data_IF_632067363826
#
_entry.id   IF_632067363826
#
_cell.length_a   1.000
_cell.length_b   1.000
_cell.length_c   1.000
_cell.angle_alpha   90.00
_cell.angle_beta   90.00
_cell.angle_gamma   90.00
#
_symmetry.space_group_name_H-M   'P 1'
#
loop_
_entity.id
_entity.type
_entity.pdbx_description
1 polymer ?
#
# COMPACT_ATOMS: atom_id res chain seq x y z
N UNK A 1 -14.54 21.22 -6.26
CA UNK A 1 -14.36 21.73 -4.83
C UNK A 1 -15.53 20.78 -3.88
N UNK A 2 -14.55 19.51 -3.18
CA UNK A 2 -15.33 19.08 -2.22
C UNK A 2 -15.04 19.82 -0.78
N UNK A 3 -16.55 20.62 -0.64
CA UNK A 3 -17.23 20.88 0.32
C UNK A 3 -17.09 20.51 2.08
N UNK A 4 -15.83 19.57 2.42
CA UNK A 4 -15.95 18.78 3.37
C UNK A 4 -15.54 19.29 4.75
N UNK A 5 -16.37 19.76 5.15
CA UNK A 5 -16.33 20.39 6.73
C UNK A 5 -15.17 19.66 7.48
N UNK A 6 -14.36 20.33 7.87
CA UNK A 6 -13.19 19.62 8.61
C UNK A 6 -13.22 20.01 9.96
N UNK A 7 -13.28 18.84 11.05
CA UNK A 7 -13.88 19.28 12.56
C UNK A 7 -12.58 19.19 13.56
N UNK A 8 -11.25 18.55 12.94
CA UNK A 8 -9.98 18.95 13.37
C UNK A 8 -9.32 18.83 12.84
N UNK A 9 -7.78 19.50 12.97
CA UNK A 9 -6.82 19.19 11.78
C UNK A 9 -5.44 19.45 12.67
N UNK A 10 -4.39 18.79 11.81
CA UNK A 10 -3.10 18.71 12.73
C UNK A 10 -2.07 18.83 11.28
N UNK A 11 -1.08 20.17 11.01
CA UNK A 11 -0.35 19.84 10.25
C UNK A 11 0.87 18.59 10.69
N UNK A 12 1.66 17.87 9.85
CA UNK A 12 2.56 16.58 10.13
C UNK A 12 3.23 17.21 9.09
N UNK A 13 4.59 18.21 9.00
CA UNK A 13 5.37 18.13 8.01
C UNK A 13 4.14 18.98 6.57
N UNK A 14 4.37 18.59 5.18
CA UNK A 14 3.40 18.96 4.11
C UNK A 14 2.18 18.12 4.34
N UNK A 15 1.95 17.15 5.17
CA UNK A 15 0.70 16.33 5.37
C UNK A 15 -0.30 17.30 6.36
N UNK A 16 -1.69 17.20 5.77
CA UNK A 16 -2.62 17.68 6.48
C UNK A 16 -3.55 16.95 6.67
N UNK A 17 -3.58 16.18 8.50
CA UNK A 17 -4.47 15.13 9.08
C UNK A 17 -5.21 16.24 9.28
N UNK A 18 -6.79 15.57 9.04
CA UNK A 18 -7.81 15.97 9.81
C UNK A 18 -8.83 14.81 9.88
N UNK A 19 -9.94 15.30 10.81
CA UNK A 19 -11.54 14.20 10.53
C UNK A 19 -12.51 15.33 9.69
N UNK A 20 -13.51 14.82 9.20
CA UNK A 20 -14.68 15.91 9.03
C UNK A 20 -15.60 15.15 9.54
N UNK A 21 -16.48 15.66 9.09
CA UNK A 21 -17.84 15.58 10.17
C UNK A 21 -18.68 14.23 9.57
N UNK A 22 -18.24 13.42 8.81
CA UNK A 22 -18.67 12.14 8.02
C UNK A 22 -18.23 11.20 9.12
N UNK A 23 -17.23 11.21 10.08
CA UNK A 23 -16.36 10.49 10.91
C UNK A 23 -15.11 9.44 10.13
N UNK A 24 -14.70 10.23 8.42
CA UNK A 24 -13.48 10.22 8.08
C UNK A 24 -12.32 11.02 8.84
N UNK A 25 -11.07 9.93 9.15
CA UNK A 25 -10.12 10.39 9.12
C UNK A 25 -9.12 10.53 8.09
N UNK A 26 -8.94 11.44 7.52
CA UNK A 26 -8.35 11.81 6.22
C UNK A 26 -6.71 12.28 7.00
N UNK A 27 -6.40 12.14 5.49
CA UNK A 27 -4.90 12.91 5.31
C UNK A 27 -5.13 13.98 3.87
N UNK A 28 -4.25 14.82 3.86
CA UNK A 28 -4.18 15.83 2.31
C UNK A 28 -2.70 16.11 2.44
N UNK A 29 -2.29 16.04 1.26
CA UNK A 29 -1.16 16.22 0.17
C UNK A 29 -1.10 16.39 -0.49
N UNK A 30 -0.29 17.67 -1.48
CA UNK A 30 -0.51 18.90 -2.06
C UNK A 30 -1.95 18.67 -3.06
N UNK A 31 -2.90 18.59 -2.46
CA UNK A 31 -4.37 19.22 -2.63
C UNK A 31 -4.90 17.55 -2.89
N UNK A 32 -4.57 16.43 -2.76
CA UNK A 32 -5.36 14.89 -2.87
C UNK A 32 -5.44 14.34 -1.64
N UNK A 33 -6.79 14.49 -1.34
CA UNK A 33 -7.29 13.54 -0.19
C UNK A 33 -7.49 12.44 -0.02
N UNK A 34 -6.69 11.40 1.03
CA UNK A 34 -7.21 10.06 1.33
C UNK A 34 -7.79 9.67 2.01
N UNK A 35 -8.63 9.16 2.34
CA UNK A 35 -9.32 8.25 3.51
C UNK A 35 -8.33 7.24 4.34
N UNK A 36 -8.19 6.87 5.45
CA UNK A 36 -7.21 6.61 6.08
C UNK A 36 -8.06 5.55 7.01
N UNK A 37 -9.00 6.11 7.82
CA UNK A 37 -9.73 4.90 8.53
C UNK A 37 -11.35 5.87 8.20
N UNK A 38 -12.28 4.81 8.44
CA UNK A 38 -13.58 5.25 9.11
C UNK A 38 -13.84 4.97 10.47
N UNK A 39 -14.32 6.55 11.24
CA UNK A 39 -14.22 6.46 12.93
C UNK A 39 -15.72 5.76 13.03
N UNK A 40 -15.85 4.96 14.26
CA UNK A 40 -16.74 4.75 15.05
C UNK A 40 -17.85 5.28 15.77
N UNK A 41 -17.41 7.06 15.89
CA UNK A 41 -18.07 8.06 16.59
C UNK A 41 -17.11 9.49 16.57
N UNK A 42 -17.76 10.17 16.78
CA UNK A 42 -17.32 11.64 17.12
C UNK A 42 -16.14 11.85 17.97
N UNK A 43 -14.50 11.82 16.83
CA UNK A 43 -13.30 12.13 17.38
C UNK A 43 -13.04 13.27 17.51
N UNK A 44 -11.66 13.96 17.95
CA UNK A 44 -10.75 15.00 17.82
C UNK A 44 -9.78 14.94 18.41
N UNK A 45 -8.64 15.47 16.80
CA UNK A 45 -7.39 14.98 17.26
C UNK A 45 -6.73 15.35 18.43
N UNK A 46 -5.65 14.80 19.23
CA UNK A 46 -4.60 15.32 20.36
C UNK A 46 -3.48 15.89 19.43
N UNK A 47 -2.98 15.02 18.40
CA UNK A 47 -1.58 15.13 18.09
C UNK A 47 -1.18 14.17 17.45
N UNK A 48 0.15 14.16 16.70
CA UNK A 48 0.98 12.89 16.09
C UNK A 48 2.33 12.80 16.76
N UNK A 49 2.44 11.23 17.11
CA UNK A 49 3.51 10.87 17.31
C UNK A 49 4.57 10.17 16.47
N UNK A 50 5.47 11.00 15.98
CA UNK A 50 6.29 10.41 15.21
C UNK A 50 7.41 8.76 15.77
N UNK A 51 7.14 8.63 16.62
CA UNK A 51 8.60 8.07 17.44
C UNK A 51 7.71 6.57 16.95
N UNK A 52 5.69 7.33 16.97
CA UNK A 52 5.74 5.46 16.89
C UNK A 52 4.59 5.78 15.63
N UNK A 53 4.74 6.83 14.79
CA UNK A 53 3.68 6.60 13.57
C UNK A 53 2.53 6.87 13.91
N UNK A 54 1.58 7.31 14.39
CA UNK A 54 0.39 7.42 15.09
C UNK A 54 -0.29 8.51 15.13
N UNK A 55 -1.17 8.62 14.72
CA UNK A 55 -2.17 9.61 15.26
C UNK A 55 -3.17 9.47 16.30
N UNK A 56 -3.28 10.42 17.44
CA UNK A 56 -4.34 10.15 18.78
C UNK A 56 -5.21 10.93 18.58
N UNK A 57 -6.19 10.27 18.97
CA UNK A 57 -7.51 11.02 18.69
C UNK A 57 -8.18 10.86 20.05
N UNK A 58 -9.29 11.73 20.88
CA UNK A 58 -10.00 11.61 21.91
C UNK A 58 -11.40 11.79 21.67
N UNK A 59 -12.23 11.41 22.26
CA UNK A 59 -13.57 11.18 22.07
C UNK A 59 -14.30 12.15 23.69
N UNK A 60 -15.36 12.57 23.36
CA UNK A 60 -16.37 13.29 24.85
C UNK A 60 -15.98 12.69 25.70
N UNK A 61 -15.97 11.20 26.04
CA UNK A 61 -15.83 10.45 27.20
C UNK A 61 -14.20 10.30 27.87
N UNK A 62 -13.22 10.87 26.78
CA UNK A 62 -12.02 10.61 27.16
C UNK A 62 -11.55 9.30 27.14
N UNK A 63 -11.82 8.92 25.87
CA UNK A 63 -11.24 7.60 25.31
C UNK A 63 -10.01 8.07 24.20
N UNK A 64 -8.80 7.69 24.51
CA UNK A 64 -7.86 7.97 23.41
C UNK A 64 -7.55 6.69 22.32
N UNK A 65 -7.59 6.82 21.55
CA UNK A 65 -7.55 6.22 20.30
C UNK A 65 -6.27 6.56 19.49
N UNK A 66 -5.51 5.45 19.10
CA UNK A 66 -4.39 5.46 18.37
C UNK A 66 -4.26 4.99 17.12
N UNK A 67 -4.25 5.77 15.45
CA UNK A 67 -3.93 5.36 14.38
C UNK A 67 -2.94 5.33 13.98
N UNK A 68 -2.51 3.98 13.08
CA UNK A 68 -1.41 4.40 12.38
C UNK A 68 -1.37 5.23 11.19
N UNK A 69 -0.63 5.87 11.15
CA UNK A 69 0.01 6.72 9.98
C UNK A 69 0.95 6.90 9.71
N UNK A 70 1.86 6.08 8.73
CA UNK A 70 3.20 6.25 8.30
C UNK A 70 3.19 7.16 7.01
N UNK A 71 4.34 8.46 7.56
CA UNK A 71 4.41 9.46 6.50
C UNK A 71 5.50 8.75 5.39
N UNK A 72 6.10 7.62 6.01
CA UNK A 72 6.96 7.47 4.61
C UNK A 72 5.69 7.10 3.55
N UNK A 73 5.22 6.39 4.13
CA UNK A 73 4.60 5.75 3.21
C UNK A 73 3.16 6.22 2.53
N UNK A 74 3.04 7.50 3.21
CA UNK A 74 2.11 8.48 2.47
C UNK A 74 2.82 8.98 1.60
N UNK A 75 4.17 9.62 1.68
CA UNK A 75 4.90 10.00 0.90
C UNK A 75 5.42 9.72 -0.27
N UNK A 76 5.87 8.18 -0.51
CA UNK A 76 6.16 7.46 -0.92
C UNK A 76 4.89 7.26 -2.64
N UNK A 77 3.93 7.22 -1.94
CA UNK A 77 2.68 7.29 -2.83
C UNK A 77 2.19 8.11 -3.37
N UNK A 78 2.73 9.45 -2.74
CA UNK A 78 2.32 11.02 -3.30
C UNK A 78 3.31 11.01 -4.34
N UNK A 79 4.53 10.45 -4.05
CA UNK A 79 5.51 10.81 -5.16
C UNK A 79 5.61 9.74 -6.62
N UNK A 80 5.15 8.66 -6.65
CA UNK A 80 4.87 7.76 -7.37
C UNK A 80 3.13 8.72 -8.08
N UNK A 81 2.42 8.85 -7.22
CA UNK A 81 0.96 9.71 -8.06
C UNK A 81 2.03 10.84 -8.68
N UNK A 82 2.45 11.46 -8.56
CA UNK A 82 3.61 12.56 -9.26
C UNK A 82 4.51 12.21 -10.12
N UNK A 83 4.19 10.68 -10.86
CA UNK A 83 5.59 10.21 -11.39
C UNK A 83 7.10 10.45 -11.45
N UNK A 84 7.28 10.44 -9.96
CA UNK A 84 8.43 10.79 -9.51
C UNK A 84 9.13 9.48 -8.68
N UNK A 85 8.99 8.67 -9.81
CA UNK A 85 9.40 7.15 -9.32
C UNK A 85 11.08 7.24 -8.87
N UNK A 86 11.87 8.12 -8.88
CA UNK A 86 13.42 8.04 -8.53
C UNK A 86 13.48 8.58 -7.12
N UNK A 87 12.57 9.27 -6.77
CA UNK A 87 12.34 9.59 -5.21
C UNK A 87 11.52 8.96 -4.48
N UNK A 88 10.63 8.31 -5.15
CA UNK A 88 9.96 7.16 -4.57
C UNK A 88 10.50 6.03 -3.75
N UNK A 89 11.39 5.79 -4.97
CA UNK A 89 12.41 4.19 -4.41
C UNK A 89 13.77 4.63 -3.63
N UNK A 90 13.98 5.91 -3.06
CA UNK A 90 14.82 6.16 -2.24
C UNK A 90 14.04 6.29 -0.92
N UNK A 91 12.80 6.72 -0.74
CA UNK A 91 11.87 6.31 0.62
C UNK A 91 11.43 5.00 0.45
N UNK A 92 11.67 3.77 -0.41
CA UNK A 92 10.83 2.64 -0.27
C UNK A 92 11.57 1.93 0.93
N UNK A 93 12.92 2.32 1.11
CA UNK A 93 13.71 1.27 2.24
C UNK A 93 13.23 1.44 3.73
N UNK A 94 12.74 3.05 3.60
CA UNK A 94 12.35 3.15 4.76
C UNK A 94 10.77 2.59 5.56
N UNK A 95 10.26 2.26 4.62
CA UNK A 95 8.56 1.37 4.90
C UNK A 95 8.74 -0.20 5.61
N UNK A 96 8.10 0.33 6.73
CA UNK A 96 8.21 -1.61 7.22
C UNK A 96 7.75 -2.45 6.18
N UNK A 97 8.20 -3.67 6.03
CA UNK A 97 8.28 -5.21 5.64
C UNK A 97 6.76 -5.46 5.54
N UNK A 98 6.23 -5.07 6.62
CA UNK A 98 4.86 -5.35 6.90
C UNK A 98 3.86 -4.47 6.01
N UNK A 99 3.83 -3.52 5.82
CA UNK A 99 3.38 -2.66 4.45
C UNK A 99 3.85 -2.60 3.38
N UNK A 100 5.06 -3.45 2.90
CA UNK A 100 5.23 -3.66 1.31
C UNK A 100 4.20 -4.33 0.28
N UNK A 101 3.81 -5.66 1.09
CA UNK A 101 2.41 -5.58 -0.03
C UNK A 101 0.86 -4.67 0.16
N UNK A 102 1.05 -3.98 0.84
CA UNK A 102 0.47 -2.84 0.34
C UNK A 102 0.70 -1.85 -0.48
N UNK A 103 2.28 -1.59 -0.90
CA UNK A 103 2.57 -0.84 -1.74
C UNK A 103 2.80 -1.65 -3.03
N UNK A 104 2.89 -3.06 -3.31
CA UNK A 104 2.95 -3.06 -4.28
C UNK A 104 1.50 -3.68 -4.85
N UNK A 105 0.63 -3.82 -4.01
CA UNK A 105 -0.95 -3.36 -4.57
C UNK A 105 -1.88 -1.97 -5.03
N UNK A 106 -0.76 -0.74 -4.44
CA UNK A 106 -0.74 0.35 -4.96
C UNK A 106 -0.43 0.68 -5.96
N UNK A 107 1.20 -0.37 -6.44
CA UNK A 107 1.55 -0.17 -7.67
C UNK A 107 0.89 -0.65 -8.90
N UNK A 108 0.13 -1.97 -8.94
CA UNK A 108 -0.41 -2.89 -9.66
C UNK A 108 -1.60 -1.98 -9.77
N UNK A 109 -2.52 -1.68 -9.34
CA UNK A 109 -3.37 -1.07 -9.29
C UNK A 109 -3.02 0.17 -9.96
N UNK A 110 -1.84 0.49 -10.59
CA UNK A 110 -1.71 1.89 -11.32
C UNK A 110 -0.56 1.46 -12.59
N UNK A 111 -1.05 -0.29 -12.64
CA UNK A 111 -0.19 -0.56 -14.07
C UNK A 111 0.75 -0.91 -13.93
N UNK A 112 1.79 -0.61 -12.73
CA UNK A 112 3.20 -0.58 -12.42
C UNK A 112 3.37 -2.51 -12.02
N UNK A 113 3.23 -3.07 -12.85
CA UNK A 113 3.15 -4.52 -12.78
C UNK A 113 4.62 -5.16 -11.59
N UNK A 114 5.77 -4.66 -13.25
CA UNK A 114 6.83 -4.64 -12.38
C UNK A 114 7.70 -4.53 -11.12
N UNK A 115 7.35 -3.27 -10.95
CA UNK A 115 7.47 -2.17 -9.74
C UNK A 115 7.04 -3.21 -8.67
N UNK A 116 5.54 -3.66 -9.03
CA UNK A 116 4.99 -4.37 -8.13
C UNK A 116 5.42 -5.34 -7.65
N UNK A 117 6.07 -6.10 -8.42
CA UNK A 117 6.72 -7.54 -8.38
C UNK A 117 8.15 -7.55 -7.46
N UNK A 118 8.49 -6.31 -7.67
CA UNK A 118 10.09 -6.19 -7.33
C UNK A 118 9.39 -5.54 -5.66
N UNK A 119 8.34 -4.94 -5.04
CA UNK A 119 8.19 -4.77 -4.04
C UNK A 119 7.14 -5.78 -3.33
N UNK A 120 6.52 -6.70 -3.82
CA UNK A 120 5.86 -7.74 -3.54
C UNK A 120 6.98 -8.62 -2.42
N UNK A 121 6.59 -9.45 -1.23
CA UNK A 121 7.30 -9.95 -0.50
C UNK A 121 6.42 -11.19 -0.24
N UNK A 122 4.91 -11.32 -0.68
CA UNK A 122 4.30 -12.72 -0.23
C UNK A 122 4.41 -13.78 -1.20
N UNK A 123 4.87 -14.99 -1.27
CA UNK A 123 5.17 -15.58 -2.13
C UNK A 123 3.66 -16.05 -3.30
N UNK A 124 2.76 -16.25 -2.58
CA UNK A 124 1.22 -15.90 -3.52
C UNK A 124 1.34 -15.26 -4.49
N UNK A 125 1.09 -14.21 -3.69
CA UNK A 125 1.02 -12.84 -4.67
C UNK A 125 1.98 -12.58 -5.42
N UNK A 126 3.04 -12.40 -5.33
CA UNK A 126 4.10 -12.24 -6.22
C UNK A 126 3.78 -13.42 -7.53
N UNK A 127 3.67 -14.81 -7.31
CA UNK A 127 3.26 -15.78 -8.08
C UNK A 127 2.46 -15.48 -9.13
N UNK A 128 1.18 -14.74 -8.90
CA UNK A 128 0.18 -14.31 -9.37
C UNK A 128 0.73 -13.09 -10.54
N UNK A 129 2.02 -12.18 -9.52
CA UNK A 129 2.26 -10.95 -10.30
C UNK A 129 3.20 -11.29 -11.48
N UNK A 130 3.77 -12.51 -11.05
CA UNK A 130 4.63 -13.30 -12.04
C UNK A 130 4.07 -13.54 -13.44
N UNK A 131 3.02 -14.88 -13.01
CA UNK A 131 1.56 -15.22 -14.24
C UNK A 131 1.37 -13.64 -15.09
N UNK A 132 1.01 -12.73 -14.02
CA UNK A 132 0.50 -11.81 -15.01
C UNK A 132 0.86 -10.95 -16.28
N UNK A 133 2.62 -10.76 -15.64
CA UNK A 133 3.85 -10.51 -16.74
C UNK A 133 4.44 -11.41 -17.01
N UNK A 134 3.52 -12.74 -17.19
CA UNK A 134 4.36 -13.64 -18.60
C UNK A 134 6.09 -14.15 -17.88
N UNK A 135 6.48 -13.47 -16.46
CA UNK A 135 7.37 -13.91 -16.41
C UNK A 135 7.49 -15.51 -15.78
N UNK A 136 7.54 -16.21 -16.49
CA UNK A 136 7.08 -17.69 -16.26
C UNK A 136 8.46 -18.76 -15.34
N UNK A 137 10.00 -17.79 -15.77
CA UNK A 137 10.83 -18.73 -14.18
C UNK A 137 10.81 -17.86 -13.30
N UNK A 138 9.96 -16.58 -12.84
CA UNK A 138 9.95 -16.38 -11.45
C UNK A 138 8.85 -17.13 -10.86
N UNK A 139 7.85 -17.59 -11.71
CA UNK A 139 6.91 -17.77 -11.21
C UNK A 139 7.21 -19.52 -11.30
N UNK A 140 8.26 -20.40 -11.95
CA UNK A 140 8.87 -21.39 -11.81
C UNK A 140 9.42 -21.58 -10.33
N UNK A 141 9.88 -20.61 -9.95
CA UNK A 141 11.14 -20.45 -8.79
C UNK A 141 9.92 -20.55 -7.54
N UNK A 142 9.10 -20.24 -7.45
CA UNK A 142 8.24 -19.42 -6.68
C UNK A 142 7.46 -20.34 -6.55
N UNK A 143 6.76 -21.55 -7.29
CA UNK A 143 6.07 -22.42 -7.43
C UNK A 143 6.94 -23.68 -6.89
N UNK A 144 8.28 -23.99 -7.16
CA UNK A 144 9.00 -24.54 -6.51
C UNK A 144 9.19 -24.62 -5.00
N UNK A 145 9.59 -23.17 -4.28
CA UNK A 145 9.54 -23.28 -3.34
C UNK A 145 7.92 -23.17 -2.50
N UNK A 146 7.58 -23.11 -2.75
CA UNK A 146 5.86 -22.96 -1.98
C UNK A 146 5.32 -24.36 -2.10
N UNK A 147 5.79 -25.13 -2.92
CA UNK A 147 5.42 -26.88 -3.20
C UNK A 147 4.12 -27.05 -3.05
N UNK A 148 3.43 -25.85 -4.13
CA UNK A 148 1.74 -25.91 -4.20
C UNK A 148 1.65 -26.47 -6.41
N UNK A 149 1.31 -27.56 -6.33
CA UNK A 149 0.50 -28.30 -7.12
C UNK A 149 -0.29 -27.62 -8.13
N UNK A 150 -1.14 -26.89 -7.20
CA UNK A 150 -2.13 -25.98 -8.24
C UNK A 150 -1.27 -25.14 -9.08
N UNK A 151 0.16 -24.25 -8.17
CA UNK A 151 0.52 -23.32 -8.96
C UNK A 151 1.24 -23.41 -10.32
N UNK A 152 1.87 -24.96 -9.88
CA UNK A 152 2.41 -26.27 -10.78
C UNK A 152 1.35 -25.89 -12.16
N UNK A 153 -0.09 -26.78 -11.98
CA UNK A 153 -0.43 -26.73 -13.03
C UNK A 153 -1.27 -25.16 -13.57
N UNK A 154 -0.86 -23.97 -13.10
CA UNK A 154 -1.83 -22.74 -13.94
C UNK A 154 -0.17 -22.17 -14.56
N UNK A 155 0.74 -22.33 -13.81
CA UNK A 155 2.31 -22.30 -14.69
C UNK A 155 2.23 -22.96 -16.32
N UNK A 156 1.79 -24.29 -15.86
CA UNK A 156 2.04 -25.22 -17.15
C UNK A 156 0.57 -24.50 -18.39
N UNK A 157 -0.36 -24.70 -17.48
CA UNK A 157 -1.68 -23.89 -18.70
C UNK A 157 -0.58 -22.58 -19.10
N UNK A 158 -0.31 -21.72 -18.42
CA UNK A 158 -0.22 -20.42 -19.22
C UNK A 158 1.61 -20.71 -20.21
N UNK A 159 2.06 -21.84 -19.64
CA UNK A 159 3.60 -21.78 -20.79
C UNK A 159 2.87 -22.56 -22.15
N UNK A 160 2.04 -23.25 -22.06
CA UNK A 160 1.36 -23.89 -23.23
C UNK A 160 0.70 -22.89 -23.93
N UNK A 161 -0.15 -22.03 -23.64
CA UNK A 161 -1.00 -20.63 -24.16
C UNK A 161 -0.18 -19.82 -24.97
N UNK A 162 1.40 -19.73 -24.05
CA UNK A 162 2.36 -18.75 -25.04
C UNK A 162 3.49 -19.34 -25.93
N UNK A 163 3.38 -20.81 -25.96
CA UNK A 163 4.17 -21.05 -26.54
C UNK A 163 5.85 -21.64 -26.27
N UNK A 164 5.81 -21.30 -24.94
CA UNK A 164 7.11 -22.34 -23.84
C UNK A 164 6.68 -23.41 -23.40
N UNK A 165 7.25 -24.51 -24.29
CA UNK A 165 7.10 -25.64 -23.93
C UNK A 165 8.16 -25.74 -22.80
N UNK A 166 8.12 -25.75 -21.32
CA UNK A 166 8.63 -26.23 -20.30
C UNK A 166 9.26 -28.00 -20.11
N UNK A 167 10.31 -27.85 -20.87
CA UNK A 167 11.18 -29.69 -20.22
C UNK A 167 11.26 -29.55 -18.68
N UNK A 168 10.19 -30.02 -18.46
CA UNK A 168 10.54 -31.03 -16.89
C UNK A 168 11.45 -32.24 -17.30
N UNK A 169 12.74 -31.95 -16.58
CA UNK A 169 14.02 -32.94 -16.62
C UNK A 169 14.01 -33.14 -15.03
#
# INVERSE_FOLDING_TARGET
ETNERVRTGIWVGDCFIYNNSSWRLNYCVGGEVTTMFHLDRPMYLLGYLASQSRVYLIDKEFNVMGYTLLLSLIEYKTLVMRGDLERANEILPSIPKEHLNSVARFLESRGMIEDALEVATDPDYRFELAIQLGKLEIAREIAAEVQSESKWKQLGELAMSTGKVFHFS
#
